data_IF_538066830850
#
_entry.id   IF_538066830850
#
_cell.length_a   1.000
_cell.length_b   1.000
_cell.length_c   1.000
_cell.angle_alpha   90.00
_cell.angle_beta   90.00
_cell.angle_gamma   90.00
#
_symmetry.space_group_name_H-M   'P 1'
#
loop_
_entity.id
_entity.type
_entity.pdbx_description
1 polymer ?
#
# COMPACT_ATOMS: atom_id res chain seq x y z
N UNK A 1 -12.87 2.92 -1.96
CA UNK A 1 -11.77 1.53 -2.02
C UNK A 1 -11.76 0.58 -1.00
N UNK A 2 -10.96 -0.42 -0.87
CA UNK A 2 -11.15 -1.29 0.19
C UNK A 2 -11.34 -0.81 1.19
N UNK A 3 -11.87 -1.01 2.50
CA UNK A 3 -11.75 -0.76 4.00
C UNK A 3 -10.56 -1.99 4.66
N UNK A 4 -9.97 -0.98 5.10
CA UNK A 4 -9.03 -2.10 6.18
C UNK A 4 -9.19 -1.57 7.94
N UNK A 5 -9.15 -2.16 8.69
CA UNK A 5 -9.47 -2.03 9.71
C UNK A 5 -8.77 -3.04 10.60
N UNK A 6 -8.66 -4.41 10.16
CA UNK A 6 -7.42 -5.11 10.97
C UNK A 6 -7.03 -6.14 9.98
N UNK A 7 -5.60 -6.58 9.38
CA UNK A 7 -5.08 -7.33 8.45
C UNK A 7 -4.24 -8.11 9.66
N UNK A 8 -4.66 -9.49 9.16
CA UNK A 8 -4.26 -10.94 10.09
C UNK A 8 -3.60 -11.42 8.46
N UNK A 9 -2.29 -11.98 8.54
CA UNK A 9 -2.13 -12.77 6.95
C UNK A 9 -0.36 -12.92 7.90
N UNK A 10 0.09 -13.87 6.80
CA UNK A 10 1.15 -14.07 6.85
C UNK A 10 2.05 -13.26 5.97
N UNK A 11 3.58 -13.20 6.09
CA UNK A 11 4.26 -12.09 5.48
C UNK A 11 4.95 -12.67 4.50
N UNK A 12 4.96 -11.99 3.25
CA UNK A 12 5.85 -12.31 2.26
C UNK A 12 7.80 -11.37 2.38
N UNK A 13 8.78 -11.94 2.77
CA UNK A 13 9.70 -11.48 2.93
C UNK A 13 10.79 -10.83 1.29
N UNK A 14 10.94 -9.86 1.44
CA UNK A 14 11.24 -8.98 0.01
C UNK A 14 12.86 -7.75 0.72
N UNK A 15 13.60 -8.59 1.19
CA UNK A 15 15.09 -8.68 1.83
C UNK A 15 15.99 -7.95 0.74
N UNK A 16 15.24 -6.31 0.54
CA UNK A 16 16.17 -5.96 -0.53
C UNK A 16 15.91 -4.25 -0.29
N UNK A 17 17.02 -3.24 -0.54
CA UNK A 17 16.79 -1.84 -0.40
C UNK A 17 16.78 -1.05 -1.94
N UNK A 18 16.38 -0.06 -1.56
CA UNK A 18 16.42 0.92 -2.66
C UNK A 18 15.84 0.18 -3.64
N UNK A 19 14.55 -0.69 -3.31
CA UNK A 19 13.44 -1.11 -4.25
C UNK A 19 12.81 0.27 -5.35
N UNK A 20 13.09 -0.10 -6.54
CA UNK A 20 12.81 1.20 -7.32
C UNK A 20 10.94 0.88 -8.14
N UNK A 21 10.56 1.82 -8.49
CA UNK A 21 9.23 1.26 -9.14
C UNK A 21 9.41 1.07 -10.23
N UNK A 22 10.28 1.14 -11.17
CA UNK A 22 11.18 -0.22 -12.45
C UNK A 22 10.94 -1.72 -12.16
N UNK A 23 11.66 -1.42 -10.96
CA UNK A 23 11.70 -2.95 -10.64
C UNK A 23 10.34 -3.47 -9.90
N UNK A 24 9.35 -2.61 -9.45
CA UNK A 24 8.09 -3.33 -8.89
C UNK A 24 7.24 -3.44 -10.26
N UNK A 25 7.20 -2.30 -10.85
CA UNK A 25 6.20 -2.10 -11.97
C UNK A 25 7.04 -1.51 -13.29
N UNK A 26 7.60 -2.55 -14.34
CA UNK A 26 8.37 -2.58 -15.63
C UNK A 26 7.62 -1.51 -16.53
N UNK A 27 8.39 -0.99 -17.17
CA UNK A 27 7.71 0.55 -17.96
C UNK A 27 6.64 -0.18 -19.08
N UNK A 28 7.25 -1.32 -20.11
CA UNK A 28 6.77 -1.95 -20.70
C UNK A 28 4.98 -2.41 -20.80
N UNK A 29 4.90 -2.26 -19.35
CA UNK A 29 3.47 -2.53 -18.92
C UNK A 29 2.15 -0.82 -18.77
N UNK A 30 3.09 -0.11 -18.60
CA UNK A 30 2.52 1.06 -18.39
C UNK A 30 1.64 1.50 -19.35
N UNK A 31 1.19 1.36 -20.49
CA UNK A 31 0.59 1.73 -21.66
C UNK A 31 -1.07 0.91 -21.55
N UNK A 32 -1.28 0.01 -20.92
CA UNK A 32 -2.66 -0.48 -20.54
C UNK A 32 -3.17 0.77 -19.77
N UNK A 33 -4.64 0.40 -20.16
CA UNK A 33 -5.50 1.46 -19.92
C UNK A 33 -6.44 0.97 -19.00
N UNK A 34 -6.42 -0.36 -18.48
CA UNK A 34 -7.23 -0.90 -17.64
C UNK A 34 -6.68 -0.77 -16.43
N UNK A 35 -7.06 -0.23 -15.34
CA UNK A 35 -6.81 -0.39 -14.07
C UNK A 35 -6.69 -1.36 -13.00
N UNK A 36 -7.16 -2.80 -13.38
CA UNK A 36 -6.37 -4.09 -12.79
C UNK A 36 -5.75 -4.94 -13.67
N UNK A 37 -5.61 -5.90 -13.33
CA UNK A 37 -4.42 -7.27 -13.64
C UNK A 37 -3.16 -6.74 -13.39
N UNK A 38 -2.73 -6.05 -12.75
CA UNK A 38 -1.48 -5.50 -12.83
C UNK A 38 -0.56 -5.80 -11.83
N UNK A 39 -0.81 -7.20 -11.44
CA UNK A 39 -0.16 -8.46 -10.28
C UNK A 39 0.54 -9.35 -11.26
N UNK A 40 0.27 -9.70 -12.16
CA UNK A 40 0.55 -10.62 -13.08
C UNK A 40 2.06 -9.61 -13.82
N UNK A 41 2.04 -8.70 -13.33
CA UNK A 41 3.25 -8.23 -13.73
C UNK A 41 4.63 -7.50 -12.95
N UNK A 42 4.10 -7.75 -11.53
CA UNK A 42 4.59 -7.20 -9.86
C UNK A 42 5.94 -7.85 -10.33
N UNK A 43 6.93 -7.29 -10.13
CA UNK A 43 8.01 -8.19 -10.35
C UNK A 43 8.87 -8.62 -11.05
N UNK A 44 8.13 -8.16 -13.09
CA UNK A 44 8.02 -9.60 -13.58
C UNK A 44 9.76 -9.88 -14.30
N UNK A 45 10.60 -9.07 -14.05
CA UNK A 45 11.91 -9.70 -14.22
C UNK A 45 12.36 -10.53 -13.07
N UNK A 46 12.34 -10.02 -11.85
CA UNK A 46 12.80 -10.67 -10.62
C UNK A 46 12.02 -12.15 -10.41
N UNK A 47 10.63 -12.01 -10.60
CA UNK A 47 10.03 -13.36 -11.12
C UNK A 47 10.62 -14.48 -11.98
N UNK A 48 11.16 -14.07 -12.82
CA UNK A 48 12.10 -15.00 -13.53
C UNK A 48 13.11 -16.31 -13.20
N UNK A 49 13.28 -15.43 -11.78
CA UNK A 49 14.34 -16.31 -11.04
C UNK A 49 13.30 -17.53 -9.85
N UNK A 50 13.40 -18.54 -9.70
CA UNK A 50 12.81 -19.61 -9.43
C UNK A 50 12.64 -19.51 -7.89
N UNK A 51 13.87 -18.47 -7.29
CA UNK A 51 14.23 -18.67 -5.91
C UNK A 51 13.19 -17.40 -4.89
N UNK A 52 12.97 -16.24 -6.29
CA UNK A 52 12.33 -15.13 -5.45
C UNK A 52 11.36 -15.45 -4.57
N UNK A 53 11.21 -14.86 -3.54
CA UNK A 53 10.29 -15.28 -2.50
C UNK A 53 8.77 -14.94 -2.94
N UNK A 54 8.24 -14.24 -4.31
CA UNK A 54 7.00 -14.33 -4.91
C UNK A 54 6.45 -16.02 -5.13
N UNK A 55 7.79 -16.57 -6.23
CA UNK A 55 7.44 -17.48 -6.65
C UNK A 55 7.44 -18.94 -5.76
N UNK A 56 7.70 -18.34 -4.61
CA UNK A 56 7.62 -19.50 -3.55
C UNK A 56 6.39 -20.15 -2.58
N UNK A 57 6.03 -21.44 -2.91
CA UNK A 57 4.39 -21.52 -2.42
C UNK A 57 3.98 -21.06 -0.82
N UNK A 58 5.26 -21.21 0.14
CA UNK A 58 4.88 -20.62 1.05
C UNK A 58 4.54 -19.57 1.22
N UNK A 59 4.81 -18.45 1.08
CA UNK A 59 4.29 -17.07 0.96
C UNK A 59 3.03 -16.59 -0.16
N UNK A 60 2.19 -17.68 -0.66
CA UNK A 60 1.15 -17.63 -1.39
C UNK A 60 -0.24 -17.25 -0.28
N UNK A 61 -0.66 -15.88 -0.93
CA UNK A 61 -1.66 -15.57 0.17
C UNK A 61 -1.51 -14.75 1.13
N UNK A 62 0.05 -14.29 1.12
CA UNK A 62 0.22 -13.32 1.95
C UNK A 62 -0.19 -12.29 1.29
N UNK A 63 -0.86 -11.68 2.35
CA UNK A 63 -1.07 -9.77 2.64
C UNK A 63 -0.26 -8.71 2.76
N UNK A 64 0.82 -9.16 3.75
CA UNK A 64 1.69 -7.94 3.78
C UNK A 64 2.89 -8.49 3.53
N UNK A 65 3.42 -7.53 2.55
CA UNK A 65 5.04 -7.43 2.23
C UNK A 65 5.78 -7.04 3.31
N UNK A 66 7.16 -7.53 3.51
CA UNK A 66 7.85 -6.97 4.44
C UNK A 66 9.08 -6.47 3.37
N UNK A 67 9.60 -5.52 3.00
CA UNK A 67 10.60 -4.66 2.55
C UNK A 67 11.96 -4.21 2.89
N UNK A 68 13.20 -4.15 2.78
CA UNK A 68 14.03 -3.51 3.00
C UNK A 68 14.11 -1.94 2.87
N UNK A 69 15.19 -1.40 2.97
CA UNK A 69 15.30 0.37 3.25
C UNK A 69 14.69 1.18 2.05
N UNK A 70 13.93 2.28 2.03
CA UNK A 70 14.11 2.99 0.83
C UNK A 70 13.25 2.53 -0.22
N UNK A 71 12.09 1.80 -0.10
CA UNK A 71 10.96 1.26 -0.72
C UNK A 71 10.08 2.14 -1.46
N UNK A 72 10.37 2.09 -2.71
CA UNK A 72 9.03 2.64 -3.73
C UNK A 72 9.68 3.42 -4.44
N UNK A 73 11.22 3.85 -4.72
CA UNK A 73 11.93 5.12 -5.14
C UNK A 73 11.94 5.11 -6.60
N UNK A 74 12.46 6.05 -7.37
CA UNK A 74 12.23 6.36 -8.56
C UNK A 74 11.46 6.93 -9.22
N UNK A 75 10.31 6.80 -10.27
CA UNK A 75 9.82 7.51 -10.67
C UNK A 75 8.03 7.14 -9.77
N UNK A 76 7.67 8.65 -9.89
CA UNK A 76 5.89 8.95 -9.47
C UNK A 76 4.94 7.78 -10.29
N UNK A 77 4.58 6.85 -10.07
CA UNK A 77 4.40 6.04 -10.72
C UNK A 77 2.72 5.68 -9.59
N UNK A 78 1.38 5.62 -10.26
CA UNK A 78 0.61 4.71 -9.72
C UNK A 78 0.25 3.24 -10.10
N UNK A 79 1.05 2.70 -10.65
CA UNK A 79 1.21 1.72 -10.87
C UNK A 79 1.75 0.58 -10.19
N UNK A 80 2.97 1.15 -10.30
CA UNK A 80 3.55 0.18 -8.75
C UNK A 80 2.66 -0.44 -7.75
N UNK A 81 2.29 0.73 -6.79
CA UNK A 81 0.80 0.50 -5.96
C UNK A 81 -0.32 -0.49 -6.33
N UNK A 82 -0.92 -0.22 -7.15
CA UNK A 82 -1.40 -1.13 -8.32
C UNK A 82 -1.19 -2.80 -8.37
N UNK A 83 0.26 -2.71 -8.60
CA UNK A 83 0.39 -4.07 -9.02
C UNK A 83 0.83 -5.08 -7.78
N UNK A 84 0.58 -3.82 -6.71
CA UNK A 84 0.83 -4.88 -5.13
C UNK A 84 -0.07 -5.17 -4.86
N UNK A 85 -1.20 -3.87 -5.35
CA UNK A 85 -2.35 -4.71 -4.29
C UNK A 85 -3.29 -5.60 -5.05
N UNK A 86 -3.25 -5.61 -6.33
CA UNK A 86 -3.63 -6.51 -7.37
C UNK A 86 -2.73 -8.03 -7.24
N UNK A 87 -1.66 -8.32 -6.86
CA UNK A 87 -1.34 -9.62 -5.59
C UNK A 87 -1.97 -10.03 -4.85
N UNK A 88 -2.67 -9.12 -4.00
CA UNK A 88 -2.99 -9.20 -2.68
C UNK A 88 -2.72 -8.51 -1.63
N UNK A 89 -1.58 -7.65 -1.58
CA UNK A 89 -1.19 -7.17 -0.38
C UNK A 89 -2.06 -6.00 -0.15
N UNK A 90 -2.12 -5.99 1.31
CA UNK A 90 -3.27 -5.14 2.03
C UNK A 90 -2.07 -3.98 2.80
N UNK A 91 -1.09 -4.27 3.10
CA UNK A 91 -0.03 -3.60 3.95
C UNK A 91 1.52 -3.86 3.26
N UNK A 92 2.62 -2.71 3.60
CA UNK A 92 3.69 -3.15 2.90
C UNK A 92 4.47 -2.99 4.57
N UNK A 93 5.50 -3.16 5.00
CA UNK A 93 6.14 -2.71 6.12
C UNK A 93 7.57 -2.27 5.69
N UNK A 94 8.21 -1.45 5.95
CA UNK A 94 9.60 -0.88 5.42
C UNK A 94 10.27 0.14 6.49
N UNK A 95 11.48 0.12 6.48
CA UNK A 95 12.26 1.74 7.50
C UNK A 95 11.85 2.77 6.59
N UNK A 96 11.67 2.70 5.40
CA UNK A 96 11.36 3.75 4.52
C UNK A 96 10.61 3.76 3.38
N UNK A 97 9.68 4.45 2.99
CA UNK A 97 9.07 4.60 1.28
C UNK A 97 9.81 6.25 0.87
N UNK A 98 9.78 5.87 -0.41
CA UNK A 98 9.98 7.21 -1.13
C UNK A 98 8.44 7.90 -1.17
N UNK A 99 8.12 9.70 -0.91
CA UNK A 99 7.24 10.02 -0.62
C UNK A 99 5.67 10.09 -1.26
N UNK A 100 5.97 9.83 -2.48
CA UNK A 100 5.44 10.05 -3.77
C UNK A 100 4.65 8.55 -3.36
N UNK A 101 5.90 7.21 -3.68
CA UNK A 101 5.09 5.93 -3.54
C UNK A 101 4.03 5.54 -1.69
N UNK A 102 4.43 6.18 -1.02
CA UNK A 102 3.93 6.53 0.45
C UNK A 102 1.94 6.88 0.07
N UNK A 103 2.35 7.91 -0.57
CA UNK A 103 1.00 8.61 -0.79
C UNK A 103 0.05 8.07 -1.84
N UNK A 104 0.39 7.39 -3.01
CA UNK A 104 0.32 6.80 -4.11
C UNK A 104 -0.05 5.16 -3.23
N UNK A 105 0.33 4.78 -2.77
CA UNK A 105 -0.28 3.73 -1.54
C UNK A 105 -1.83 3.93 -0.66
N UNK A 106 -1.46 4.79 0.06
CA UNK A 106 -2.60 5.56 0.56
C UNK A 106 -3.75 5.74 0.20
N UNK A 107 -3.60 6.36 -1.55
CA UNK A 107 -4.28 6.83 -2.44
C UNK A 107 -5.77 5.94 -2.67
N UNK A 108 -4.73 4.80 -2.65
CA UNK A 108 -5.85 3.32 -3.00
C UNK A 108 -6.28 2.21 -2.17
N UNK A 109 -5.61 2.66 -0.88
CA UNK A 109 -5.77 1.86 0.20
C UNK A 109 -4.66 0.69 0.25
N UNK A 110 -3.58 1.09 -0.04
CA UNK A 110 -2.46 -0.01 0.08
C UNK A 110 -1.82 0.80 1.76
N UNK A 111 -1.61 0.06 2.59
CA UNK A 111 -0.96 0.83 3.84
C UNK A 111 0.18 0.78 3.54
N UNK A 112 1.00 1.69 3.80
CA UNK A 112 2.72 1.71 4.06
C UNK A 112 2.93 1.82 5.30
N UNK A 113 3.95 1.06 5.99
CA UNK A 113 4.13 1.29 7.41
C UNK A 113 5.78 1.09 7.31
N UNK A 114 5.70 2.41 8.21
CA UNK A 114 7.11 2.59 8.46
C UNK A 114 7.49 2.62 9.73
N UNK A 115 8.69 1.83 10.16
CA UNK A 115 9.16 1.07 11.07
C UNK A 115 10.56 1.51 11.64
N UNK A 116 11.22 0.84 12.50
CA UNK A 116 12.64 1.11 12.69
C UNK A 116 13.33 -0.41 12.01
N UNK A 117 14.69 -0.18 11.80
CA UNK A 117 15.71 -1.24 11.41
C UNK A 117 15.55 -2.93 11.96
N UNK A 118 15.65 -2.13 13.31
CA UNK A 118 15.50 -3.44 14.30
C UNK A 118 14.04 -4.06 14.34
N UNK A 119 12.94 -3.47 13.93
CA UNK A 119 11.37 -4.03 13.89
C UNK A 119 11.56 -4.74 12.30
N UNK A 120 12.11 -4.24 11.23
CA UNK A 120 12.27 -4.80 10.18
C UNK A 120 13.09 -5.98 9.78
N UNK A 121 14.45 -6.11 10.41
CA UNK A 121 14.97 -7.31 10.43
C UNK A 121 14.90 -8.27 11.69
N UNK A 122 13.87 -8.21 12.64
CA UNK A 122 13.05 -9.51 13.51
C UNK A 122 12.08 -9.25 13.15
N UNK A 123 11.05 -8.90 12.18
CA UNK A 123 10.17 -9.20 11.29
C UNK A 123 10.91 -10.40 10.21
N UNK A 124 12.29 -10.25 9.41
CA UNK A 124 12.77 -11.43 8.41
C UNK A 124 13.11 -12.32 9.02
N UNK A 125 13.50 -12.23 10.65
CA UNK A 125 14.37 -13.36 11.16
C UNK A 125 12.92 -14.47 11.34
N UNK A 126 12.06 -14.02 12.02
CA UNK A 126 10.59 -14.61 12.18
C UNK A 126 10.05 -15.43 11.09
N UNK A 127 9.96 -14.32 9.54
CA UNK A 127 9.71 -15.27 8.36
C UNK A 127 10.72 -16.31 7.74
N UNK A 128 11.64 -15.96 8.48
CA UNK A 128 13.52 -16.80 7.82
C UNK A 128 12.82 -18.84 8.43
N UNK A 129 12.44 -18.16 10.00
CA UNK A 129 12.44 -19.40 10.93
C UNK A 129 10.89 -19.88 10.74
N UNK A 130 9.91 -19.12 10.58
CA UNK A 130 8.55 -19.93 10.49
C UNK A 130 7.98 -19.65 9.14
N UNK A 131 7.75 -19.35 7.99
CA UNK A 131 7.19 -18.62 6.73
C UNK A 131 5.84 -18.45 6.68
N UNK A 132 4.68 -19.34 7.90
CA UNK A 132 3.57 -19.55 8.50
C UNK A 132 3.39 -18.20 9.68
N UNK A 133 4.75 -17.69 10.10
CA UNK A 133 3.93 -16.72 10.92
C UNK A 133 3.15 -15.34 10.82
N UNK A 134 2.46 -15.26 11.46
CA UNK A 134 1.14 -13.99 11.02
C UNK A 134 1.53 -13.00 12.21
N UNK A 135 1.34 -12.06 11.40
CA UNK A 135 1.39 -10.41 11.58
C UNK A 135 -0.13 -9.71 11.86
N UNK A 136 -0.70 -9.53 12.75
CA UNK A 136 -1.77 -8.45 13.34
C UNK A 136 -1.39 -6.78 13.35
N UNK A 137 -2.01 -6.51 12.24
CA UNK A 137 -1.87 -4.80 11.83
C UNK A 137 -3.08 -4.30 12.32
N UNK A 138 -3.37 -3.78 13.13
CA UNK A 138 -4.62 -2.64 13.64
C UNK A 138 -4.07 -1.28 13.04
N UNK A 139 -5.37 -0.28 12.07
CA UNK A 139 -5.21 0.23 11.53
C UNK A 139 -5.44 1.18 12.33
N UNK A 140 -6.82 0.79 13.60
CA UNK A 140 -7.60 1.94 14.05
C UNK A 140 -6.75 2.13 15.46
N UNK A 141 -6.09 1.32 15.84
CA UNK A 141 -4.90 1.51 17.06
C UNK A 141 -3.60 1.92 16.50
N UNK A 142 -3.10 2.12 15.01
CA UNK A 142 -1.87 2.26 14.25
C UNK A 142 -1.08 1.11 15.10
N UNK A 143 -1.30 0.00 15.06
CA UNK A 143 -0.28 -1.03 15.68
C UNK A 143 -0.09 -2.04 14.96
N UNK A 144 1.20 -2.48 14.97
CA UNK A 144 1.59 -4.10 14.49
C UNK A 144 2.38 -4.90 15.32
N UNK A 145 1.38 -6.21 15.39
CA UNK A 145 1.94 -7.21 16.26
C UNK A 145 2.50 -8.50 16.00
N UNK A 146 3.52 -9.18 15.61
CA UNK A 146 3.87 -9.84 15.50
C UNK A 146 4.61 -11.05 16.58
N UNK A 147 4.19 -12.02 17.37
CA UNK A 147 4.62 -12.81 17.91
C UNK A 147 5.07 -11.79 19.40
N UNK A 148 6.25 -11.49 19.97
CA UNK A 148 6.85 -10.53 20.77
C UNK A 148 7.52 -9.53 19.81
N UNK A 149 7.30 -9.32 18.83
CA UNK A 149 7.20 -8.37 18.31
C UNK A 149 6.12 -7.00 18.06
N UNK A 150 6.50 -6.10 18.84
CA UNK A 150 5.19 -5.29 19.29
C UNK A 150 5.67 -3.54 19.25
N UNK A 151 5.44 -2.85 18.11
CA UNK A 151 5.45 -1.26 17.59
C UNK A 151 4.04 -0.17 17.20
N UNK A 152 4.39 0.85 17.64
CA UNK A 152 2.77 1.84 16.84
C UNK A 152 4.21 2.24 15.50
N UNK A 153 2.86 2.40 14.09
CA UNK A 153 3.70 3.25 13.23
C UNK A 153 2.63 4.74 13.12
N UNK A 154 3.24 5.57 12.56
CA UNK A 154 2.70 7.04 12.36
C UNK A 154 2.05 6.90 11.09
N UNK A 155 0.54 7.05 11.14
CA UNK A 155 -0.60 7.47 9.93
C UNK A 155 -1.43 9.02 10.42
N UNK A 156 -1.16 9.89 10.13
CA UNK A 156 -1.79 10.95 10.58
C UNK A 156 -3.40 10.79 9.64
N UNK A 157 -4.49 11.33 11.02
CA UNK A 157 -5.76 11.08 10.94
C UNK A 157 -6.49 11.40 9.66
N UNK A 158 -6.34 12.10 8.67
CA UNK A 158 -7.41 12.00 7.55
C UNK A 158 -6.97 10.51 7.01
N UNK A 159 -5.53 9.82 6.71
CA UNK A 159 -4.97 9.03 6.04
C UNK A 159 -5.72 7.67 6.42
N UNK A 160 -5.79 7.90 7.87
CA UNK A 160 -6.33 6.74 9.05
C UNK A 160 -7.78 6.75 8.61
N UNK A 161 -8.83 7.54 8.39
CA UNK A 161 -10.21 7.65 8.54
C UNK A 161 -10.63 7.28 6.81
N UNK A 162 -9.67 7.57 6.04
CA UNK A 162 -9.57 7.31 4.47
C UNK A 162 -9.85 5.41 4.43
N UNK A 163 -8.51 4.62 4.95
CA UNK A 163 -8.38 3.39 5.00
C UNK A 163 -9.30 2.95 5.60
N UNK A 164 -9.84 3.15 7.04
CA UNK A 164 -11.12 2.93 8.07
C UNK A 164 -12.03 2.56 6.87
N UNK A 165 -12.37 3.49 6.26
CA UNK A 165 -13.51 3.95 5.86
C UNK A 165 -13.84 3.46 4.44
N UNK A 166 -13.09 3.46 4.13
CA UNK A 166 -12.72 2.77 2.39
C UNK A 166 -12.79 4.18 1.54
N UNK A 167 -13.01 5.34 2.11
CA UNK A 167 -13.24 5.93 1.05
C UNK A 167 -11.99 7.04 0.16
N UNK A 168 -12.43 7.32 -1.49
CA UNK A 168 -11.93 7.67 -2.55
C UNK A 168 -11.87 9.00 -2.19
N UNK A 169 -10.76 9.74 -2.97
CA UNK A 169 -11.12 11.51 -3.39
C UNK A 169 -12.70 11.57 -3.86
N UNK A 170 -13.68 11.01 -4.07
CA UNK A 170 -14.74 11.60 -5.19
C UNK A 170 -16.01 11.12 -3.00
N UNK A 171 -15.46 10.27 -2.59
CA UNK A 171 -16.43 9.85 -1.33
C UNK A 171 -16.13 10.76 -0.56
N UNK A 172 -14.86 11.81 -0.51
CA UNK A 172 -14.53 12.40 0.40
C UNK A 172 -14.86 14.17 -0.47
N UNK A 173 -15.21 14.05 -1.20
CA UNK A 173 -15.93 15.16 -2.24
C UNK A 173 -17.47 15.28 -1.79
N UNK A 174 -18.29 13.97 -1.66
CA UNK A 174 -19.17 14.10 -1.46
C UNK A 174 -19.75 14.23 -0.18
N UNK A 175 -19.14 14.03 0.85
CA UNK A 175 -19.70 14.48 2.65
C UNK A 175 -19.33 15.69 2.49
N UNK A 176 -19.03 16.63 1.55
CA UNK A 176 -19.54 18.18 1.64
C UNK A 176 -20.25 18.82 0.33
N UNK A 177 -21.30 17.56 -0.07
CA UNK A 177 -22.55 18.09 -1.23
C UNK A 177 -23.41 18.91 -0.91
N UNK A 178 -23.73 19.72 0.51
CA UNK A 178 -24.53 20.52 0.76
C UNK A 178 -23.78 21.44 1.14
N UNK A 179 -22.60 21.83 1.34
CA UNK A 179 -21.85 23.02 1.01
C UNK A 179 -21.48 23.75 -0.25
N UNK A 180 -21.34 22.59 -1.49
CA UNK A 180 -21.09 22.71 -3.04
C UNK A 180 -22.69 23.29 -3.49
N UNK A 181 -23.87 22.64 -3.16
CA UNK A 181 -24.87 23.06 -3.50
C UNK A 181 -25.61 24.39 -2.67
N UNK A 182 -24.90 24.88 -2.04
CA UNK A 182 -25.28 26.55 -1.27
C UNK A 182 -24.12 27.18 -2.09
N UNK A 183 -22.86 26.83 -2.29
CA UNK A 183 -22.39 27.50 -2.79
C UNK A 183 -22.69 27.68 -4.27
N UNK A 184 -22.90 26.51 -5.06
CA UNK A 184 -23.89 26.68 -6.44
C UNK A 184 -24.91 27.50 -6.28
N UNK A 185 -26.19 27.84 -5.39
CA UNK A 185 -26.91 28.47 -5.07
C UNK A 185 -26.50 29.96 -4.88
N UNK A 186 -25.52 30.68 -4.11
CA UNK A 186 -24.99 32.12 -3.74
C UNK A 186 -24.20 32.61 -5.04
N UNK A 187 -24.01 31.34 -6.13
CA UNK A 187 -23.39 31.93 -7.69
C UNK A 187 -24.56 33.00 -7.96
N UNK A 188 -23.46 34.30 -8.32
CA UNK A 188 -23.85 35.90 -9.13
C UNK A 188 -24.39 34.73 -10.77
N UNK A 189 -25.38 35.15 -10.98
CA UNK A 189 -25.96 34.58 -12.73
C UNK A 189 -24.99 35.07 -13.73
N UNK A 190 -23.65 35.65 -13.56
CA UNK A 190 -23.03 36.24 -14.32
C UNK A 190 -22.09 34.98 -14.77
N UNK A 191 -21.99 34.32 -13.69
CA UNK A 191 -20.77 33.39 -13.76
C UNK A 191 -20.99 32.14 -14.61
N UNK A 192 -20.35 31.83 -15.28
CA UNK A 192 -20.20 30.01 -16.07
C UNK A 192 -20.82 29.33 -14.74
N UNK A 193 -22.42 28.59 -15.39
CA UNK A 193 -23.28 27.29 -14.71
C UNK A 193 -22.45 25.86 -15.46
N UNK A 194 -21.77 25.01 -14.67
CA UNK A 194 -21.40 23.64 -15.24
C UNK A 194 -22.91 23.08 -15.13
N UNK A 195 -23.65 23.03 -16.39
CA UNK A 195 -24.81 22.08 -16.63
C UNK A 195 -24.36 20.96 -16.77
#
# INVERSE_FOLDING_TARGET
>A
MKKLIDISSTMLPLNMSNVDTDQIMPKQFLKRVERSGYGEFLFFDWKKNPDFSLNKKEYQGSKVLVAGDNFGTGSSREHAPWGLQDWGFDAIISTKFADIFKLNSINIGLLPIETSLQNVEGLFEKIEKDPSTNVHISVDKKSVKCEEIEFMFDLDDFSQKRILEGLDKIDITLDYMSDIENFNESRKNWKPRLT
#
